data_IF_578565555494
#
_entry.id   IF_578565555494
#
_cell.length_a   1.000
_cell.length_b   1.000
_cell.length_c   1.000
_cell.angle_alpha   90.00
_cell.angle_beta   90.00
_cell.angle_gamma   90.00
#
_symmetry.space_group_name_H-M   'P 1'
#
loop_
_entity.id
_entity.type
_entity.pdbx_description
1 polymer ?
#
# COMPACT_ATOMS: atom_id res chain seq x y z
N UNK A 1 12.32 -8.19 1.63
CA UNK A 1 12.52 -6.93 2.29
C UNK A 1 11.57 -5.52 1.44
N UNK A 2 11.16 -5.35 2.04
CA UNK A 2 10.12 -3.64 1.44
C UNK A 2 11.34 -2.51 1.28
N UNK A 3 11.45 -1.83 0.40
CA UNK A 3 12.45 -1.72 0.10
C UNK A 3 12.43 0.10 1.07
N UNK A 4 12.38 0.24 2.17
CA UNK A 4 12.59 1.71 3.14
C UNK A 4 13.94 1.75 3.63
N UNK A 5 15.31 1.37 3.07
CA UNK A 5 16.17 1.61 3.15
C UNK A 5 16.64 3.08 2.58
N UNK A 6 15.34 4.03 2.10
CA UNK A 6 15.48 5.10 1.52
C UNK A 6 14.78 5.95 1.94
N UNK A 7 15.09 7.05 2.86
CA UNK A 7 13.72 7.78 3.22
C UNK A 7 13.20 9.18 2.44
N UNK A 8 12.11 8.86 1.59
CA UNK A 8 11.65 9.67 1.15
C UNK A 8 9.71 9.76 1.36
N UNK A 9 9.45 10.25 2.19
CA UNK A 9 8.38 10.73 3.15
C UNK A 9 6.65 10.35 2.18
N UNK A 10 7.03 10.82 1.15
CA UNK A 10 6.61 10.76 0.02
C UNK A 10 5.95 9.32 -0.61
N UNK A 11 7.25 8.78 -0.76
CA UNK A 11 7.13 7.48 -1.54
C UNK A 11 6.48 6.49 0.10
N UNK A 12 6.96 6.82 0.98
CA UNK A 12 6.20 5.91 2.42
C UNK A 12 4.88 5.90 2.41
N UNK A 13 4.12 7.06 2.09
CA UNK A 13 3.10 7.41 2.63
C UNK A 13 2.09 6.78 0.79
N UNK A 14 2.76 6.69 0.01
CA UNK A 14 2.41 6.14 -1.19
C UNK A 14 2.03 4.79 -0.86
N UNK A 15 3.15 4.02 0.08
CA UNK A 15 3.10 2.97 0.18
C UNK A 15 2.00 2.46 1.13
N UNK A 16 1.55 3.23 2.08
CA UNK A 16 0.79 2.97 3.35
C UNK A 16 -0.63 2.78 2.40
N UNK A 17 -0.84 4.08 1.74
CA UNK A 17 -1.97 4.52 0.87
C UNK A 17 -2.28 3.38 0.08
N UNK A 18 -1.36 3.16 -0.65
CA UNK A 18 -1.59 1.54 -1.84
C UNK A 18 -2.15 0.14 -1.12
N UNK A 19 -1.12 -0.14 0.04
CA UNK A 19 -1.34 -0.90 1.34
C UNK A 19 -3.04 -0.87 1.48
N UNK A 20 -3.26 0.23 2.04
CA UNK A 20 -4.36 0.24 2.25
C UNK A 20 -5.84 -0.07 1.66
N UNK A 21 -5.93 0.69 -0.04
CA UNK A 21 -6.70 0.42 -0.64
C UNK A 21 -6.44 -1.11 -0.95
N UNK A 22 -5.61 -1.75 -1.01
CA UNK A 22 -5.32 -3.18 -1.65
C UNK A 22 -6.08 -4.02 -0.24
N UNK A 23 -5.77 -3.56 1.22
CA UNK A 23 -6.47 -4.59 1.82
C UNK A 23 -7.50 -4.66 2.42
N UNK A 24 -8.73 -2.95 1.65
CA UNK A 24 -9.53 -2.98 2.18
C UNK A 24 -10.86 -2.61 0.97
N UNK A 25 -10.35 -3.28 -0.36
CA UNK A 25 -10.92 -3.13 -1.70
C UNK A 25 -10.40 -4.43 -2.29
N UNK A 26 -9.04 -3.92 -3.04
CA UNK A 26 -8.61 -5.05 -3.70
C UNK A 26 -7.11 -4.72 -4.72
N UNK A 27 -6.33 -5.92 -4.88
CA UNK A 27 -5.12 -5.11 -5.45
C UNK A 27 -4.99 -4.36 -6.60
N UNK A 28 -6.15 -4.65 -7.33
CA UNK A 28 -6.80 -4.07 -8.90
C UNK A 28 -7.22 -2.65 -8.77
N UNK A 29 -7.90 -2.51 -7.58
CA UNK A 29 -8.42 -0.85 -7.53
C UNK A 29 -6.68 -0.25 -7.12
N UNK A 30 -6.37 -0.69 -5.85
CA UNK A 30 -4.92 0.05 -5.70
C UNK A 30 -3.62 0.22 -6.63
N UNK A 31 -3.54 -0.66 -7.46
CA UNK A 31 -2.93 -0.60 -8.72
C UNK A 31 -3.17 0.66 -9.94
N UNK A 32 -4.66 0.62 -9.56
CA UNK A 32 -5.27 2.23 -10.52
C UNK A 32 -4.89 2.99 -10.10
N UNK A 33 -4.99 3.25 -8.64
CA UNK A 33 -4.86 4.26 -8.22
C UNK A 33 -3.51 4.90 -7.94
N UNK A 34 -2.23 3.73 -7.50
CA UNK A 34 -0.82 4.26 -7.74
C UNK A 34 -0.61 3.90 -9.64
N UNK A 35 -1.27 4.18 -10.43
CA UNK A 35 -0.83 4.00 -11.56
C UNK A 35 0.12 3.21 -12.24
N UNK A 36 0.19 2.04 -11.55
CA UNK A 36 1.36 1.33 -11.54
C UNK A 36 1.06 0.21 -12.90
N UNK A 37 1.68 -0.27 -13.94
CA UNK A 37 1.89 -0.50 -15.10
C UNK A 37 1.35 -2.08 -14.68
N UNK A 38 1.67 -2.90 -13.78
CA UNK A 38 1.66 -4.47 -13.25
C UNK A 38 0.77 -4.34 -11.91
N UNK A 39 0.22 -5.18 -11.58
CA UNK A 39 0.03 -5.42 -10.43
C UNK A 39 0.93 -6.37 -9.70
N UNK A 40 2.16 -7.05 -9.46
CA UNK A 40 3.07 -7.40 -9.41
C UNK A 40 3.74 -6.30 -8.14
N UNK A 41 4.15 -5.21 -9.03
CA UNK A 41 4.55 -4.19 -8.04
C UNK A 41 3.91 -3.73 -6.86
N UNK A 42 2.52 -3.76 -6.92
CA UNK A 42 1.52 -3.27 -5.77
C UNK A 42 1.79 -4.75 -5.12
N UNK A 43 1.45 -6.25 -5.26
CA UNK A 43 1.41 -7.05 -4.61
C UNK A 43 2.62 -7.58 -3.91
N UNK A 44 4.00 -7.29 -4.54
CA UNK A 44 5.62 -7.47 -3.67
C UNK A 44 5.92 -6.32 -2.45
N UNK A 45 5.26 -5.12 -2.92
CA UNK A 45 5.10 -4.13 -1.67
C UNK A 45 4.14 -3.80 -1.03
N UNK A 46 2.91 -4.22 -1.29
CA UNK A 46 1.88 -3.77 -0.16
C UNK A 46 1.16 -5.45 0.65
N UNK A 47 1.69 -6.58 0.33
CA UNK A 47 0.58 -7.68 0.78
C UNK A 47 0.82 -7.67 2.33
N UNK A 48 2.42 -7.71 2.79
CA UNK A 48 2.37 -7.33 3.60
C UNK A 48 2.31 -6.18 4.79
N UNK A 49 2.20 -4.81 4.27
CA UNK A 49 2.13 -3.78 5.07
C UNK A 49 1.06 -3.19 5.84
N UNK A 50 -0.25 -3.98 5.64
CA UNK A 50 -1.29 -3.59 6.94
C UNK A 50 -1.93 -4.72 7.37
N UNK A 51 -1.35 -5.54 8.54
CA UNK A 51 -1.65 -6.86 8.76
C UNK A 51 -2.67 -6.61 9.89
N UNK A 52 -2.76 -4.72 10.70
CA UNK A 52 -3.38 -4.72 12.37
C UNK A 52 -4.34 -3.75 11.79
N UNK A 53 -5.69 -4.52 12.41
CA UNK A 53 -6.92 -3.91 12.27
C UNK A 53 -7.25 -2.57 13.00
N UNK A 54 -6.24 -2.36 14.44
CA UNK A 54 -5.82 -0.90 14.77
C UNK A 54 -5.45 0.11 14.08
N UNK A 55 -4.72 -0.21 13.24
CA UNK A 55 -4.13 0.23 12.00
C UNK A 55 -5.11 0.65 10.95
N UNK A 56 -5.82 0.41 10.38
CA UNK A 56 -6.85 0.18 9.49
C UNK A 56 -7.99 1.05 9.85
N UNK A 57 -8.00 1.25 11.20
CA UNK A 57 -9.48 1.84 12.02
C UNK A 57 -9.36 3.03 11.83
N UNK A 58 -7.42 3.72 11.63
CA UNK A 58 -7.29 5.24 11.85
C UNK A 58 -7.11 5.68 10.28
N UNK A 59 -7.57 5.57 9.61
CA UNK A 59 -7.91 5.46 7.72
C UNK A 59 -8.96 5.55 7.12
N UNK A 60 -10.14 5.29 8.00
CA UNK A 60 -11.68 4.82 7.81
C UNK A 60 -11.92 6.41 8.67
N UNK A 61 -11.62 7.67 7.44
CA UNK A 61 -12.33 9.02 8.29
C UNK A 61 -13.92 8.74 7.18
#
# INVERSE_FOLDING_TARGET
EIGWERACPLHELRKLFGSYIASTESLYISQKFLRHADASTTNDSYADAIVDDTVKNLWVA
#
